data_IF_863282340587
#
_entry.id   IF_863282340587
#
_cell.length_a   1.000
_cell.length_b   1.000
_cell.length_c   1.000
_cell.angle_alpha   90.00
_cell.angle_beta   90.00
_cell.angle_gamma   90.00
#
_symmetry.space_group_name_H-M   'P 1'
#
loop_
_entity.id
_entity.type
_entity.pdbx_description
1 polymer ?
#
# COMPACT_ATOMS: atom_id res chain seq x y z
N UNK A 1 -27.11 18.44 -16.67
CA UNK A 1 -25.85 17.82 -15.87
C UNK A 1 -24.91 18.40 -15.15
N UNK A 2 -24.56 18.58 -13.99
CA UNK A 2 -23.49 18.68 -13.42
C UNK A 2 -22.02 17.88 -13.84
N UNK A 3 -21.06 18.43 -14.35
CA UNK A 3 -20.06 17.67 -14.88
C UNK A 3 -19.15 17.14 -13.73
N UNK A 4 -19.06 15.68 -13.26
CA UNK A 4 -18.32 14.98 -12.43
C UNK A 4 -17.02 15.65 -12.37
N UNK A 5 -16.66 16.17 -10.96
CA UNK A 5 -14.94 16.66 -11.01
C UNK A 5 -14.00 15.51 -10.99
N UNK A 6 -14.28 14.36 -11.24
CA UNK A 6 -13.78 13.41 -11.30
C UNK A 6 -14.10 12.42 -12.63
N UNK A 7 -12.95 11.94 -13.50
CA UNK A 7 -12.84 10.98 -14.30
C UNK A 7 -13.56 9.75 -14.36
N UNK A 8 -12.41 9.10 -13.19
CA UNK A 8 -12.53 8.08 -13.29
C UNK A 8 -13.91 7.77 -11.38
N UNK A 9 -14.70 6.84 -11.29
CA UNK A 9 -15.31 6.41 -10.05
C UNK A 9 -15.77 5.19 -9.78
N UNK A 10 -15.16 4.36 -9.01
CA UNK A 10 -14.59 2.61 -8.93
C UNK A 10 -15.84 2.83 -7.35
N UNK A 11 -17.03 2.26 -7.56
CA UNK A 11 -18.39 2.56 -6.67
C UNK A 11 -18.84 0.60 -5.98
N UNK A 12 -18.12 0.78 -5.10
CA UNK A 12 -18.29 -1.10 -4.08
C UNK A 12 -17.65 -1.77 -5.39
N UNK A 13 -16.99 -2.21 -6.35
CA UNK A 13 -16.55 -3.30 -7.19
C UNK A 13 -15.82 -4.20 -5.85
N UNK A 14 -16.38 -5.36 -6.35
CA UNK A 14 -16.21 -6.34 -6.00
C UNK A 14 -15.25 -7.59 -7.27
N UNK A 15 -14.69 -8.34 -7.06
CA UNK A 15 -14.55 -9.24 -7.87
C UNK A 15 -13.85 -10.66 -7.62
N UNK A 16 -14.65 -11.77 -7.94
CA UNK A 16 -14.55 -12.61 -6.97
C UNK A 16 -13.98 -14.38 -8.45
N UNK A 17 -13.12 -15.09 -8.09
CA UNK A 17 -12.94 -15.57 -9.16
C UNK A 17 -13.83 -16.92 -9.10
N UNK A 18 -13.80 -17.91 -10.19
CA UNK A 18 -14.05 -19.38 -10.01
C UNK A 18 -13.74 -20.35 -8.71
N UNK A 19 -12.74 -20.22 -8.42
CA UNK A 19 -12.26 -20.95 -6.42
C UNK A 19 -12.30 -19.86 -5.38
N UNK A 20 -13.69 -18.71 -5.71
CA UNK A 20 -14.49 -17.85 -4.98
C UNK A 20 -13.37 -17.46 -3.99
N UNK A 21 -12.49 -17.12 -4.28
CA UNK A 21 -11.39 -15.49 -3.45
C UNK A 21 -12.05 -14.07 -3.93
N UNK A 22 -11.74 -13.80 -3.64
CA UNK A 22 -11.86 -12.15 -3.64
C UNK A 22 -11.23 -11.51 -4.34
N UNK A 23 -10.45 -11.15 -5.22
CA UNK A 23 -9.41 -10.27 -5.31
C UNK A 23 -9.57 -9.06 -5.09
N UNK A 24 -11.27 -8.61 -5.16
CA UNK A 24 -11.17 -6.81 -4.91
C UNK A 24 -12.75 -7.34 -4.04
N UNK A 25 -12.29 -6.96 -2.76
CA UNK A 25 -13.65 -6.78 -1.62
C UNK A 25 -14.15 -5.33 -1.51
N UNK A 26 -15.10 -5.19 -2.00
CA UNK A 26 -15.74 -3.68 -1.47
C UNK A 26 -14.88 -2.62 -1.96
N UNK A 27 -14.08 -2.33 -3.49
CA UNK A 27 -13.33 -1.47 -3.67
C UNK A 27 -14.21 -0.01 -4.40
N UNK A 28 -14.01 0.98 -3.27
CA UNK A 28 -14.61 2.51 -3.34
C UNK A 28 -13.54 3.78 -3.97
N UNK A 29 -13.32 4.49 -4.53
CA UNK A 29 -12.13 5.02 -5.47
C UNK A 29 -12.66 6.21 -6.51
N UNK A 30 -11.96 7.84 -6.57
CA UNK A 30 -12.40 8.57 -7.11
C UNK A 30 -10.99 9.28 -7.41
N UNK A 31 -11.02 9.55 -8.60
CA UNK A 31 -10.12 9.62 -9.21
C UNK A 31 -10.28 10.93 -10.50
N UNK A 32 -9.53 12.29 -9.71
CA UNK A 32 -9.54 13.44 -10.59
C UNK A 32 -9.14 13.99 -12.02
N UNK A 33 -9.49 14.10 -12.73
CA UNK A 33 -9.42 14.53 -14.10
C UNK A 33 -7.80 15.07 -13.82
N UNK A 34 -6.71 14.53 -14.45
CA UNK A 34 -5.10 15.19 -15.04
C UNK A 34 -4.41 14.74 -13.54
N UNK A 35 -4.79 14.21 -12.69
CA UNK A 35 -4.22 13.45 -11.61
C UNK A 35 -3.54 12.50 -11.76
N UNK A 36 -1.94 11.95 -11.43
CA UNK A 36 -1.13 10.81 -10.94
C UNK A 36 -1.81 10.02 -9.74
N UNK A 37 -2.41 9.40 -9.83
CA UNK A 37 -2.25 8.22 -8.70
C UNK A 37 -1.91 7.20 -9.08
N UNK A 38 -1.75 6.36 -8.01
CA UNK A 38 -0.95 5.17 -8.13
C UNK A 38 -1.09 4.33 -7.44
N UNK A 39 -1.60 3.08 -7.67
CA UNK A 39 -2.11 1.79 -6.41
C UNK A 39 -0.92 1.18 -5.90
N UNK A 40 -0.87 1.02 -5.25
CA UNK A 40 0.24 0.75 -4.35
C UNK A 40 0.06 -0.48 -3.33
N UNK A 41 0.89 -1.47 -3.55
CA UNK A 41 0.80 -2.98 -2.23
C UNK A 41 1.32 -4.27 -2.64
N UNK A 42 1.34 -5.22 -2.29
CA UNK A 42 1.93 -5.79 -1.83
C UNK A 42 1.48 -7.07 -3.50
N UNK A 43 1.98 -7.96 -3.78
CA UNK A 43 1.96 -8.80 -4.48
C UNK A 43 0.52 -9.49 -4.28
N UNK A 44 -0.25 -10.01 -5.40
CA UNK A 44 -1.53 -10.33 -5.12
C UNK A 44 -3.00 -9.55 -4.32
N UNK A 45 -2.62 -8.42 -4.09
CA UNK A 45 -3.45 -7.72 -3.15
C UNK A 45 -4.85 -7.12 -4.21
N UNK A 46 -4.52 -7.54 -5.46
CA UNK A 46 -5.76 -7.17 -6.27
C UNK A 46 -5.50 -5.89 -7.53
N UNK A 47 -4.26 -5.13 -7.09
CA UNK A 47 -4.19 -3.80 -7.79
C UNK A 47 -3.88 -4.27 -9.89
N UNK A 48 -3.57 -5.54 -9.73
CA UNK A 48 -3.92 -5.53 -11.81
C UNK A 48 -4.82 -5.65 -11.79
N UNK A 49 -5.58 -6.40 -10.55
CA UNK A 49 -6.95 -6.72 -11.24
C UNK A 49 -7.97 -6.00 -11.38
N UNK A 50 -8.07 -4.34 -10.43
CA UNK A 50 -8.46 -3.13 -10.09
C UNK A 50 -8.25 -2.77 -11.74
N UNK A 51 -6.68 -2.27 -11.81
CA UNK A 51 -6.62 -1.77 -13.12
C UNK A 51 -7.25 -2.43 -14.55
N UNK A 52 -7.31 -4.01 -14.18
CA UNK A 52 -8.19 -4.29 -15.67
C UNK A 52 -9.66 -4.75 -15.54
N UNK A 53 -10.30 -3.91 -14.19
CA UNK A 53 -12.08 -4.13 -14.07
C UNK A 53 -12.14 -2.33 -15.16
N UNK A 54 -10.80 -1.44 -14.42
CA UNK A 54 -10.95 -0.31 -15.29
C UNK A 54 -10.63 -0.51 -16.98
N UNK A 55 -9.55 -1.24 -16.89
CA UNK A 55 -9.52 -0.88 -18.35
C UNK A 55 -10.85 -1.83 -19.58
N UNK A 56 -11.50 -2.69 -18.66
CA UNK A 56 -12.13 -3.59 -19.25
C UNK A 56 -12.12 -4.98 -19.15
N UNK A 57 -10.93 -5.52 -19.34
CA UNK A 57 -10.10 -6.91 -19.40
C UNK A 57 -10.84 -7.64 -18.77
N UNK A 58 -11.57 -7.42 -17.39
CA UNK A 58 -12.27 -8.24 -16.38
C UNK A 58 -13.62 -7.05 -15.96
N UNK A 59 -14.70 -7.54 -16.18
CA UNK A 59 -16.07 -7.55 -15.34
C UNK A 59 -15.60 -7.52 -14.52
N UNK A 60 -16.29 -6.41 -13.22
CA UNK A 60 -16.51 -6.92 -11.36
C UNK A 60 -17.66 -8.06 -11.60
N UNK A 61 -17.56 -8.39 -9.93
CA UNK A 61 -18.60 -9.05 -9.87
C UNK A 61 -20.05 -8.37 -9.22
N UNK A 62 -19.57 -7.73 -8.66
CA UNK A 62 -20.63 -6.56 -8.11
C UNK A 62 -20.02 -5.21 -8.03
N UNK A 63 -20.78 -4.03 -8.00
CA UNK A 63 -20.43 -3.04 -8.19
C UNK A 63 -20.19 -2.08 -9.60
N UNK A 64 -20.10 -1.10 -9.71
CA UNK A 64 -20.07 -0.02 -10.69
C UNK A 64 -18.84 0.77 -10.95
N UNK A 65 -17.90 0.83 -12.53
CA UNK A 65 -17.05 1.56 -12.89
C UNK A 65 -17.62 2.54 -13.64
N UNK A 66 -17.43 4.01 -13.21
CA UNK A 66 -17.80 5.29 -14.36
C UNK A 66 -16.54 6.06 -14.87
N UNK A 67 -16.72 6.24 -15.98
CA UNK A 67 -15.72 7.02 -16.57
C UNK A 67 -16.29 8.17 -17.61
N UNK A 68 -15.82 9.57 -16.84
CA UNK A 68 -16.82 10.54 -16.87
C UNK A 68 -17.99 10.78 -16.82
N UNK A 69 -18.66 9.84 -15.83
CA UNK A 69 -19.66 9.88 -15.39
C UNK A 69 -20.83 9.13 -16.39
N UNK A 70 -20.22 8.67 -17.09
CA UNK A 70 -20.74 7.46 -18.41
C UNK A 70 -20.41 5.93 -17.35
N UNK A 71 -21.80 4.90 -17.40
CA UNK A 71 -20.70 3.43 -16.50
C UNK A 71 -20.58 2.94 -18.08
N UNK A 72 -19.40 2.41 -17.78
CA UNK A 72 -18.42 1.45 -18.69
C UNK A 72 -18.56 0.22 -17.55
N UNK A 73 -18.70 -0.08 -16.95
CA UNK A 73 -18.67 -1.45 -16.12
C UNK A 73 -18.89 -2.82 -16.78
N UNK A 74 -19.74 -2.82 -18.04
CA UNK A 74 -19.88 -3.95 -19.23
C UNK A 74 -19.24 -3.68 -20.53
N UNK A 75 -18.73 -2.64 -20.48
CA UNK A 75 -18.16 -2.11 -22.09
C UNK A 75 -17.11 -2.66 -22.12
N UNK A 76 -16.80 -3.16 -23.08
CA UNK A 76 -15.49 -3.73 -24.17
C UNK A 76 -14.19 -2.66 -23.81
N UNK A 77 -13.00 -3.11 -23.79
CA UNK A 77 -11.70 -2.55 -23.40
C UNK A 77 -11.80 -1.08 -24.71
N UNK A 78 -12.15 -1.61 -26.05
CA UNK A 78 -11.88 -1.02 -27.37
C UNK A 78 -12.94 0.03 -27.66
N UNK A 79 -13.92 0.07 -26.55
CA UNK A 79 -14.62 1.26 -26.86
C UNK A 79 -14.41 2.48 -25.04
N UNK A 80 -13.51 1.83 -24.83
CA UNK A 80 -13.66 3.27 -23.51
C UNK A 80 -12.34 3.62 -23.76
N UNK A 81 -12.28 5.19 -22.93
CA UNK A 81 -11.43 6.28 -23.22
C UNK A 81 -10.43 6.16 -23.16
N UNK A 82 -9.45 4.87 -22.49
CA UNK A 82 -8.51 4.86 -21.70
C UNK A 82 -7.52 3.84 -22.86
N UNK A 83 -6.45 3.90 -21.90
CA UNK A 83 -5.22 3.13 -23.09
C UNK A 83 -4.39 2.14 -21.89
N UNK A 84 -3.89 1.39 -21.66
CA UNK A 84 -2.99 0.41 -21.05
C UNK A 84 -1.62 0.28 -21.44
N UNK A 85 -0.48 0.60 -20.97
CA UNK A 85 0.81 -0.13 -20.89
C UNK A 85 0.86 -1.11 -20.14
N UNK A 86 1.14 -2.39 -20.77
CA UNK A 86 1.24 -3.61 -19.66
C UNK A 86 2.52 -3.81 -19.74
N UNK A 87 2.75 -4.15 -17.99
CA UNK A 87 4.59 -4.75 -17.71
C UNK A 87 5.62 -5.11 -18.53
N UNK A 88 4.98 -6.14 -19.61
CA UNK A 88 6.08 -6.41 -20.46
C UNK A 88 5.64 -5.96 -22.40
N UNK A 89 5.34 -4.33 -21.87
CA UNK A 89 4.99 -3.35 -23.25
C UNK A 89 4.59 -3.97 -24.34
N UNK A 90 4.14 -4.95 -24.15
CA UNK A 90 3.73 -5.58 -25.60
C UNK A 90 3.74 -5.03 -26.94
N UNK A 91 5.22 -4.56 -27.37
CA UNK A 91 4.98 -4.37 -28.73
C UNK A 91 5.41 -5.32 -29.93
N UNK A 92 4.49 -4.94 -30.63
CA UNK A 92 4.50 -6.02 -31.91
C UNK A 92 5.66 -6.45 -32.78
N UNK A 93 6.56 -7.46 -32.39
CA UNK A 93 8.03 -8.02 -32.61
C UNK A 93 8.13 -7.34 -33.96
N UNK A 94 7.08 -8.02 -35.10
CA UNK A 94 7.53 -8.11 -36.59
C UNK A 94 6.95 -6.61 -36.87
N UNK A 95 6.90 -5.67 -36.23
CA UNK A 95 6.89 -4.02 -36.74
C UNK A 95 7.92 -3.54 -36.08
N UNK A 96 8.48 -2.45 -36.64
CA UNK A 96 9.34 -1.01 -36.22
C UNK A 96 8.59 -0.08 -35.43
N UNK A 97 8.94 0.86 -34.61
CA UNK A 97 8.73 1.55 -34.10
C UNK A 97 7.83 2.49 -34.63
N UNK A 98 7.45 2.93 -35.85
CA UNK A 98 6.97 3.99 -36.51
C UNK A 98 5.09 3.04 -36.25
N UNK A 99 5.79 1.96 -37.05
CA UNK A 99 4.38 0.63 -37.10
C UNK A 99 3.86 0.59 -36.05
N UNK A 100 4.58 0.11 -34.70
CA UNK A 100 4.45 0.15 -33.22
C UNK A 100 3.35 1.87 -32.96
N UNK A 101 3.91 2.70 -32.83
CA UNK A 101 3.43 3.88 -32.53
C UNK A 101 1.87 4.11 -33.26
N UNK A 102 2.24 4.08 -34.65
CA UNK A 102 0.92 4.61 -36.20
C UNK A 102 -0.03 3.64 -35.72
N UNK A 103 -0.41 2.20 -34.65
CA UNK A 103 -1.17 0.87 -35.07
C UNK A 103 -2.68 1.29 -34.78
N UNK A 104 -2.74 2.11 -33.63
CA UNK A 104 -4.00 2.68 -33.70
C UNK A 104 -4.86 3.69 -34.18
N UNK A 105 -3.97 4.09 -35.25
CA UNK A 105 -4.43 5.16 -36.06
C UNK A 105 -4.32 4.63 -37.36
N UNK A 106 -3.66 3.97 -37.70
CA UNK A 106 -4.16 2.74 -38.59
C UNK A 106 -5.33 1.93 -38.91
N UNK A 107 -5.67 1.39 -37.97
CA UNK A 107 -6.69 0.87 -37.42
C UNK A 107 -8.07 1.94 -37.68
N UNK A 108 -7.67 3.31 -37.12
CA UNK A 108 -8.80 4.07 -37.29
C UNK A 108 -9.18 4.48 -38.43
N UNK A 109 -8.00 3.72 -39.62
CA UNK A 109 -8.65 5.01 -41.06
C UNK A 109 -7.81 5.90 -41.07
N UNK A 110 -6.93 7.11 -40.45
CA UNK A 110 -6.35 8.36 -40.46
C UNK A 110 -5.66 8.45 -41.52
N UNK A 111 -5.37 9.78 -42.05
CA UNK A 111 -4.90 9.77 -42.97
C UNK A 111 -3.19 9.63 -42.92
N UNK A 112 -2.25 9.00 -43.81
CA UNK A 112 -0.96 8.66 -44.08
C UNK A 112 -0.13 10.01 -43.11
N UNK A 113 -0.34 11.32 -44.10
CA UNK A 113 0.10 12.45 -43.67
C UNK A 113 0.31 12.93 -41.85
N UNK A 114 -1.23 12.79 -41.41
CA UNK A 114 -1.67 12.57 -39.99
C UNK A 114 -0.94 11.88 -39.13
N UNK A 115 -0.62 10.84 -39.72
CA UNK A 115 -0.10 9.55 -39.14
C UNK A 115 0.99 10.07 -38.62
N UNK A 116 2.09 10.01 -39.57
CA UNK A 116 3.45 10.60 -40.27
C UNK A 116 3.73 11.74 -38.85
N UNK A 117 2.90 12.79 -39.02
CA UNK A 117 3.39 13.89 -37.91
C UNK A 117 2.79 13.45 -36.28
N UNK A 118 1.82 12.84 -36.39
CA UNK A 118 1.35 12.65 -34.68
C UNK A 118 2.71 11.63 -34.29
N UNK A 119 2.71 10.28 -34.99
CA UNK A 119 3.72 9.81 -34.79
C UNK A 119 5.35 10.50 -34.16
N UNK A 120 5.63 11.62 -35.20
CA UNK A 120 6.85 12.02 -34.89
C UNK A 120 6.74 13.18 -33.70
N UNK A 121 5.63 13.21 -33.23
CA UNK A 121 5.15 14.09 -31.99
C UNK A 121 5.03 13.36 -30.94
N UNK A 122 4.31 11.98 -31.36
CA UNK A 122 4.44 11.64 -29.60
C UNK A 122 5.94 10.62 -29.50
N UNK A 123 6.98 10.29 -30.71
CA UNK A 123 8.24 9.84 -30.12
C UNK A 123 8.96 10.79 -30.01
N UNK A 124 8.68 12.30 -29.91
CA UNK A 124 9.51 13.76 -29.48
C UNK A 124 9.29 13.65 -28.16
N UNK A 125 8.04 13.63 -27.86
CA UNK A 125 7.12 13.79 -26.48
C UNK A 125 7.93 12.49 -25.30
N UNK A 126 8.24 11.33 -25.96
CA UNK A 126 8.85 10.49 -25.16
C UNK A 126 10.88 10.53 -25.11
N UNK A 127 10.84 11.55 -25.88
CA UNK A 127 12.43 12.30 -26.15
C UNK A 127 12.76 10.52 -26.90
N UNK A 128 11.89 9.70 -28.24
CA UNK A 128 12.48 9.10 -29.39
C UNK A 128 12.73 9.45 -30.64
N UNK A 129 13.42 10.52 -31.10
CA UNK A 129 13.45 11.51 -32.11
C UNK A 129 14.45 10.26 -33.06
N UNK A 130 14.45 10.03 -34.22
CA UNK A 130 15.31 9.69 -35.20
C UNK A 130 15.24 7.96 -34.85
N UNK A 131 14.39 7.45 -34.12
CA UNK A 131 14.07 5.88 -33.85
C UNK A 131 12.82 5.37 -34.43
N UNK A 132 12.15 5.89 -35.48
CA UNK A 132 11.19 5.66 -36.23
C UNK A 132 11.07 4.36 -36.85
N UNK A 133 12.39 3.87 -37.37
CA UNK A 133 12.62 3.03 -38.53
C UNK A 133 13.51 1.98 -37.87
N UNK A 134 13.78 1.78 -36.57
CA UNK A 134 13.97 0.57 -36.10
C UNK A 134 13.29 -0.23 -35.42
N UNK A 135 14.01 -1.38 -35.28
CA UNK A 135 13.76 -2.84 -35.38
C UNK A 135 13.33 -2.38 -33.35
N UNK A 136 12.30 -3.07 -33.05
CA UNK A 136 11.87 -3.28 -31.47
C UNK A 136 12.59 -4.00 -30.87
N UNK A 137 12.96 -5.14 -31.15
CA UNK A 137 13.98 -5.77 -30.54
C UNK A 137 15.55 -5.61 -30.40
N UNK A 138 15.73 -4.16 -31.04
CA UNK A 138 17.23 -3.62 -30.94
C UNK A 138 17.09 -2.79 -29.95
N UNK A 139 15.89 -2.40 -28.98
CA UNK A 139 15.83 -0.58 -28.13
C UNK A 139 16.12 -1.76 -26.89
N UNK A 140 16.63 -1.19 -26.10
CA UNK A 140 16.89 -1.44 -24.78
C UNK A 140 15.75 -1.56 -23.96
N UNK A 141 15.11 -2.08 -22.50
CA UNK A 141 13.55 -2.03 -22.04
C UNK A 141 13.39 -0.84 -21.97
N UNK A 142 14.17 0.32 -21.76
CA UNK A 142 13.65 1.62 -21.71
C UNK A 142 13.46 2.16 -22.95
N UNK A 143 13.66 1.78 -23.86
CA UNK A 143 13.36 2.20 -25.10
C UNK A 143 12.08 1.84 -25.74
N UNK A 144 11.74 0.26 -25.47
CA UNK A 144 10.69 0.18 -25.53
C UNK A 144 9.94 0.30 -24.68
N UNK A 145 9.82 0.78 -23.59
CA UNK A 145 8.92 1.50 -22.52
C UNK A 145 8.30 2.42 -23.21
N UNK A 146 9.42 3.34 -23.48
CA UNK A 146 8.94 4.87 -24.50
C UNK A 146 8.02 4.58 -25.81
N UNK A 147 8.42 3.53 -26.30
CA UNK A 147 7.92 3.39 -27.57
C UNK A 147 6.56 2.60 -27.23
N UNK A 148 6.13 2.28 -26.01
CA UNK A 148 4.97 1.05 -25.78
C UNK A 148 3.79 2.82 -25.19
N UNK A 149 4.55 3.35 -24.15
CA UNK A 149 4.00 4.92 -23.78
C UNK A 149 3.60 5.51 -25.18
N UNK A 150 4.54 6.17 -26.21
CA UNK A 150 4.11 6.40 -27.44
C UNK A 150 3.23 6.36 -27.99
N UNK A 151 2.93 4.56 -28.16
CA UNK A 151 1.66 3.55 -28.72
C UNK A 151 0.09 4.20 -27.65
N UNK A 152 0.68 4.43 -26.91
CA UNK A 152 -0.50 4.32 -25.93
C UNK A 152 -1.32 6.30 -26.24
N UNK A 153 0.10 6.96 -25.61
CA UNK A 153 -0.48 8.71 -25.81
C UNK A 153 -0.82 9.43 -27.36
N UNK A 154 -0.62 8.83 -28.46
CA UNK A 154 -0.85 9.04 -29.61
C UNK A 154 -2.46 8.89 -30.01
N UNK A 155 -3.26 8.16 -29.05
CA UNK A 155 -4.53 8.12 -29.57
C UNK A 155 -5.47 9.12 -28.77
N UNK A 156 -4.25 9.84 -27.86
CA UNK A 156 -4.71 10.94 -26.95
C UNK A 156 -5.91 10.45 -26.14
N UNK A 157 -5.67 9.38 -25.20
CA UNK A 157 -6.95 8.86 -23.90
C UNK A 157 -6.74 9.97 -23.04
N UNK A 158 -7.94 9.68 -22.72
CA UNK A 158 -8.18 10.31 -21.13
C UNK A 158 -7.70 10.33 -19.92
N UNK A 159 -7.40 8.51 -19.97
CA UNK A 159 -6.89 8.07 -18.70
C UNK A 159 -5.67 7.17 -19.23
N UNK A 160 -4.85 7.33 -18.91
CA UNK A 160 -3.55 6.25 -19.21
C UNK A 160 -3.11 5.23 -18.23
N UNK A 161 -3.14 4.19 -18.09
CA UNK A 161 -3.37 2.68 -17.24
C UNK A 161 -1.62 2.42 -17.40
N UNK A 162 -1.05 2.31 -16.55
CA UNK A 162 0.25 2.23 -16.13
C UNK A 162 0.52 0.81 -15.53
N UNK A 163 0.53 -0.38 -15.99
CA UNK A 163 0.77 -1.64 -15.15
C UNK A 163 2.25 -1.86 -14.76
N UNK A 164 2.53 -2.01 -13.43
CA UNK A 164 4.36 -2.27 -13.44
C UNK A 164 5.36 -1.80 -14.46
N UNK A 165 5.59 -0.56 -15.08
CA UNK A 165 5.76 -0.55 -16.38
C UNK A 165 7.58 -0.24 -16.18
N UNK A 166 8.09 0.19 -14.65
CA UNK A 166 9.34 0.25 -14.55
C UNK A 166 10.10 -1.42 -14.10
N UNK A 167 9.16 -2.38 -13.63
CA UNK A 167 9.69 -3.15 -13.23
C UNK A 167 10.99 -4.03 -13.36
N UNK A 168 10.92 -4.10 -15.27
CA UNK A 168 11.93 -5.04 -15.65
C UNK A 168 13.46 -4.02 -16.09
N UNK A 169 13.46 -2.49 -15.28
CA UNK A 169 14.81 -1.74 -15.60
C UNK A 169 15.17 -2.16 -14.03
N UNK A 170 16.86 -1.50 -14.40
CA UNK A 170 18.00 -1.87 -13.27
C UNK A 170 17.44 -0.26 -12.49
N UNK A 171 18.07 -0.56 -11.77
CA UNK A 171 17.39 1.03 -10.40
C UNK A 171 17.95 2.14 -11.04
N UNK A 172 19.34 2.78 -12.08
CA UNK A 172 19.82 3.81 -12.37
C UNK A 172 18.58 4.30 -13.55
N UNK A 173 18.68 3.56 -14.34
CA UNK A 173 17.47 3.12 -15.26
C UNK A 173 15.69 3.71 -14.87
N UNK A 174 15.28 3.12 -14.06
CA UNK A 174 14.36 3.52 -13.60
C UNK A 174 14.05 4.77 -12.73
N UNK A 175 15.08 5.38 -11.81
CA UNK A 175 15.18 6.69 -11.27
C UNK A 175 14.93 7.88 -12.81
N UNK A 176 15.82 7.23 -13.45
CA UNK A 176 15.99 8.29 -15.06
C UNK A 176 14.32 8.35 -15.11
N UNK A 177 13.82 6.84 -15.22
CA UNK A 177 12.57 7.01 -16.42
C UNK A 177 10.90 7.34 -14.86
N UNK A 178 11.15 7.51 -13.97
CA UNK A 178 10.79 8.27 -13.07
C UNK A 178 10.27 9.70 -13.39
N UNK A 179 11.53 10.57 -12.97
CA UNK A 179 11.46 11.99 -13.43
C UNK A 179 11.26 12.02 -14.75
N UNK A 180 11.03 11.22 -15.84
CA UNK A 180 10.49 11.18 -17.22
C UNK A 180 8.68 11.05 -17.11
N UNK A 181 8.77 9.87 -16.71
CA UNK A 181 7.59 9.75 -16.07
C UNK A 181 6.61 10.79 -15.93
N UNK A 182 6.71 11.26 -14.81
CA UNK A 182 6.02 13.04 -13.86
C UNK A 182 6.22 14.46 -15.06
N UNK A 183 7.69 14.10 -15.65
CA UNK A 183 7.52 15.09 -16.96
C UNK A 183 6.57 14.93 -18.05
N UNK A 184 6.32 14.06 -18.44
CA UNK A 184 5.04 13.37 -19.38
C UNK A 184 4.15 13.57 -18.99
N UNK A 185 3.28 13.40 -17.56
CA UNK A 185 2.07 13.65 -17.33
C UNK A 185 2.04 15.31 -17.23
N UNK A 186 2.78 15.84 -16.48
CA UNK A 186 2.60 17.69 -16.89
C UNK A 186 2.62 17.90 -17.94
N UNK A 187 3.52 17.12 -18.84
CA UNK A 187 3.18 18.19 -20.25
C UNK A 187 1.73 17.91 -21.39
N UNK A 188 1.38 16.20 -20.63
CA UNK A 188 0.37 15.95 -21.21
C UNK A 188 -1.17 16.14 -20.47
N UNK A 189 -1.07 16.29 -19.21
CA UNK A 189 -2.33 16.98 -18.63
C UNK A 189 -3.35 15.73 -18.83
N UNK A 190 -3.12 14.43 -18.80
CA UNK A 190 -4.16 13.49 -18.99
C UNK A 190 -4.29 12.79 -17.51
N UNK A 191 -4.94 12.01 -17.43
CA UNK A 191 -4.83 11.33 -16.05
C UNK A 191 -4.00 10.01 -16.13
N UNK A 192 -3.22 9.75 -15.02
CA UNK A 192 -2.73 8.55 -14.98
C UNK A 192 -2.91 7.73 -13.44
N UNK A 193 -3.20 6.47 -13.83
CA UNK A 193 -3.17 5.58 -12.91
C UNK A 193 -2.34 4.46 -13.11
N UNK A 194 -1.06 4.32 -11.98
CA UNK A 194 0.02 3.77 -11.84
C UNK A 194 -0.05 2.70 -10.83
N UNK A 195 0.28 1.33 -11.49
CA UNK A 195 0.12 0.09 -10.00
C UNK A 195 2.08 -0.10 -10.46
N UNK A 196 2.40 -0.49 -8.94
CA UNK A 196 3.65 -0.54 -8.23
C UNK A 196 3.46 -1.36 -6.96
N UNK A 197 4.59 -1.82 -6.60
CA UNK A 197 4.70 -2.29 -5.55
C UNK A 197 6.00 -1.74 -4.66
N UNK A 198 6.62 -0.86 -5.57
CA UNK A 198 7.94 0.08 -5.28
C UNK A 198 7.12 1.00 -4.54
N UNK A 199 7.71 1.02 -3.08
CA UNK A 199 7.42 2.35 -2.36
C UNK A 199 7.79 3.71 -3.08
N UNK A 200 9.35 3.57 -3.35
CA UNK A 200 10.10 4.73 -3.71
C UNK A 200 8.68 5.49 -4.60
N UNK A 201 9.04 4.23 -5.47
CA UNK A 201 7.83 4.95 -7.15
C UNK A 201 6.74 6.17 -6.51
N UNK A 202 5.81 5.33 -5.70
CA UNK A 202 4.65 5.75 -5.05
C UNK A 202 4.83 7.20 -4.81
N UNK A 203 5.68 7.47 -3.86
CA UNK A 203 5.98 8.42 -2.64
C UNK A 203 6.60 9.54 -4.02
N UNK A 204 7.48 9.30 -5.21
CA UNK A 204 7.66 10.03 -5.86
C UNK A 204 7.33 10.67 -7.37
N UNK A 205 6.37 9.67 -7.35
CA UNK A 205 5.62 10.39 -8.56
C UNK A 205 4.20 10.67 -8.42
N UNK A 206 2.95 10.39 -7.53
CA UNK A 206 2.23 10.54 -7.32
C UNK A 206 1.61 11.80 -6.92
N UNK A 207 0.41 12.36 -7.18
CA UNK A 207 -0.19 13.39 -6.28
C UNK A 207 -1.16 12.67 -4.97
N UNK A 208 -1.64 11.67 -5.11
CA UNK A 208 -2.23 10.91 -4.74
C UNK A 208 -2.02 9.13 -4.70
N UNK A 209 -1.91 8.55 -3.59
CA UNK A 209 -1.65 7.11 -3.42
C UNK A 209 -2.78 6.39 -2.95
N UNK A 210 -2.80 5.38 -3.39
CA UNK A 210 -4.14 4.48 -2.83
C UNK A 210 -3.59 3.08 -2.34
N UNK A 211 -3.50 2.78 -1.07
CA UNK A 211 -2.55 1.48 -0.50
C UNK A 211 -3.62 0.37 -0.53
N UNK A 212 -3.19 -0.58 -1.19
CA UNK A 212 -3.67 -1.52 -1.14
C UNK A 212 -3.48 -3.02 -0.54
N UNK A 213 -4.13 -3.16 0.28
CA UNK A 213 -4.17 -5.34 0.63
C UNK A 213 -5.51 -5.70 1.20
N UNK A 214 -4.85 -7.00 0.57
CA UNK A 214 -6.03 -8.48 0.35
C UNK A 214 -7.40 -8.22 -0.06
N UNK A 215 -7.30 -7.49 -1.49
CA UNK A 215 -8.02 -6.87 -2.19
C UNK A 215 -9.42 -5.79 -1.51
N UNK A 216 -8.43 -4.46 -0.71
CA UNK A 216 -9.12 -3.60 -0.07
C UNK A 216 -8.32 -2.48 -0.36
N UNK A 217 -8.92 -1.60 -0.17
CA UNK A 217 -8.14 0.23 -0.13
C UNK A 217 -7.80 -0.02 1.71
N UNK A 218 -6.79 0.30 1.77
CA UNK A 218 -5.98 0.53 3.32
C UNK A 218 -6.18 2.01 3.56
N UNK A 219 -5.54 2.67 2.66
CA UNK A 219 -5.71 4.13 3.09
C UNK A 219 -5.30 4.98 1.31
N UNK A 220 -5.68 6.42 1.72
CA UNK A 220 -6.10 6.64 -0.03
C UNK A 220 -5.32 8.25 0.80
N UNK A 221 -4.35 8.57 0.22
CA UNK A 221 -3.69 10.09 0.72
C UNK A 221 -2.59 10.71 -0.33
N UNK A 222 -2.25 11.79 0.05
CA UNK A 222 -0.90 12.17 -0.45
C UNK A 222 0.53 11.35 -0.40
N UNK A 223 1.18 11.66 -1.16
CA UNK A 223 2.67 10.83 -0.43
C UNK A 223 2.79 11.11 1.00
N UNK A 224 2.79 12.60 1.31
CA UNK A 224 3.45 12.77 2.82
C UNK A 224 2.36 11.97 3.72
N UNK A 225 0.79 12.05 3.44
CA UNK A 225 -0.14 11.38 4.37
C UNK A 225 -0.17 10.26 4.49
N UNK A 226 0.23 9.42 3.66
CA UNK A 226 0.18 7.84 3.73
C UNK A 226 1.73 7.72 4.41
N UNK A 227 2.92 8.43 4.13
CA UNK A 227 4.17 8.37 4.56
C UNK A 227 4.23 9.06 6.68
N UNK A 228 3.70 10.00 6.89
CA UNK A 228 3.76 10.53 7.93
C UNK A 228 2.66 10.02 8.91
N UNK A 229 1.01 9.91 7.93
CA UNK A 229 -0.35 9.79 9.20
C UNK A 229 -0.22 8.19 8.78
N UNK A 230 0.30 7.40 8.87
CA UNK A 230 -0.52 6.16 8.42
C UNK A 230 -1.70 5.78 9.04
N UNK A 231 -2.70 5.32 8.72
CA UNK A 231 -4.10 4.78 9.23
C UNK A 231 -3.87 3.76 10.07
N UNK A 232 -3.27 3.09 9.57
CA UNK A 232 -3.39 1.61 10.44
C UNK A 232 -1.55 0.94 10.22
N UNK A 233 -1.41 -0.41 11.09
CA UNK A 233 -0.16 -0.39 11.52
C UNK A 233 0.43 -1.19 10.49
N UNK A 234 -0.38 -2.15 9.28
CA UNK A 234 0.05 -2.32 7.55
C UNK A 234 0.25 -1.01 6.82
N UNK A 235 0.18 0.14 6.99
CA UNK A 235 0.09 1.14 6.02
C UNK A 235 1.65 1.52 6.82
N UNK A 236 1.66 1.85 7.97
CA UNK A 236 2.87 2.29 8.38
C UNK A 236 4.17 1.41 7.94
N UNK A 237 4.54 -0.23 8.07
CA UNK A 237 5.20 -1.04 8.03
C UNK A 237 5.39 -0.91 6.90
N UNK A 238 3.98 -1.09 5.89
CA UNK A 238 4.59 -1.42 4.47
C UNK A 238 5.11 -0.14 3.54
N UNK A 239 4.33 0.98 4.03
CA UNK A 239 4.90 2.32 3.64
C UNK A 239 6.80 2.69 4.02
N UNK A 240 7.23 2.73 4.74
CA UNK A 240 8.50 2.37 5.16
C UNK A 240 8.92 2.10 6.75
N UNK A 241 10.31 1.26 6.83
CA UNK A 241 10.58 0.86 8.18
C UNK A 241 9.96 1.91 8.88
N UNK A 242 9.64 0.61 10.35
CA UNK A 242 8.97 1.55 11.25
C UNK A 242 9.00 0.49 12.61
N UNK A 243 9.31 1.43 13.46
CA UNK A 243 9.19 0.85 15.00
C UNK A 243 8.02 1.24 15.62
N UNK A 244 6.96 -0.38 15.63
CA UNK A 244 5.64 -0.49 15.61
C UNK A 244 5.82 -1.38 16.84
N UNK A 245 5.23 -0.61 17.99
CA UNK A 245 5.24 -0.57 19.48
C UNK A 245 3.95 -0.81 20.34
N UNK A 246 3.21 -2.26 20.91
CA UNK A 246 2.51 -2.09 21.84
C UNK A 246 2.67 -0.54 23.03
N UNK A 247 1.30 -0.28 23.17
CA UNK A 247 1.66 1.10 23.99
C UNK A 247 -0.15 1.30 24.65
N UNK A 248 -0.30 1.96 25.98
CA UNK A 248 -1.42 2.05 26.22
C UNK A 248 -1.67 3.74 26.11
N UNK A 249 -2.40 4.42 25.91
CA UNK A 249 -2.89 6.03 25.81
C UNK A 249 -3.13 6.21 27.89
N UNK A 250 -2.47 6.51 28.19
CA UNK A 250 -2.78 7.04 29.52
C UNK A 250 -3.32 8.24 29.76
N UNK A 251 -3.34 9.22 28.93
CA UNK A 251 -4.49 10.74 28.44
C UNK A 251 -4.17 11.18 27.43
N UNK A 252 -5.28 11.84 27.10
CA UNK A 252 -4.91 12.89 26.21
C UNK A 252 -3.61 13.27 26.08
N UNK A 253 -2.85 13.13 24.99
CA UNK A 253 -1.39 13.68 24.52
C UNK A 253 -0.43 13.20 25.49
N UNK A 254 -0.42 11.88 26.11
CA UNK A 254 0.47 10.83 27.08
C UNK A 254 -0.01 9.61 26.55
N UNK A 255 1.03 8.85 25.79
CA UNK A 255 0.87 7.48 25.62
C UNK A 255 2.38 6.86 26.69
N UNK A 256 1.73 5.21 26.47
CA UNK A 256 2.80 4.73 27.80
C UNK A 256 3.25 3.73 26.84
N UNK A 257 4.59 3.81 26.17
CA UNK A 257 5.07 2.26 25.44
C UNK A 257 7.11 2.09 25.89
N UNK A 258 7.48 1.19 25.59
CA UNK A 258 8.44 0.34 26.45
C UNK A 258 9.08 0.88 28.18
N UNK A 259 7.48 0.70 28.64
CA UNK A 259 7.52 0.92 30.20
C UNK A 259 7.71 2.49 30.91
N UNK A 260 7.45 3.79 29.92
CA UNK A 260 7.77 4.87 29.70
C UNK A 260 6.70 5.27 29.22
N UNK A 261 6.12 6.68 30.04
CA UNK A 261 5.57 7.98 29.75
C UNK A 261 5.95 8.55 28.55
N UNK A 262 5.32 8.86 27.54
CA UNK A 262 6.06 10.35 25.99
C UNK A 262 4.90 10.87 25.75
N UNK A 263 4.78 11.91 25.71
CA UNK A 263 4.44 13.30 25.71
C UNK A 263 3.79 12.72 24.09
N UNK A 264 2.81 13.17 23.83
CA UNK A 264 2.06 12.98 22.19
C UNK A 264 1.20 13.96 21.48
N UNK A 265 0.97 14.11 20.44
CA UNK A 265 0.00 14.98 19.79
C UNK A 265 -1.55 14.27 19.39
N UNK A 266 -1.54 13.46 19.49
CA UNK A 266 -2.96 12.44 19.34
C UNK A 266 -3.43 12.62 20.62
N UNK A 267 -5.04 12.62 20.52
CA UNK A 267 -5.95 12.31 20.97
C UNK A 267 -7.28 11.96 20.79
N UNK A 268 -7.85 11.53 21.43
CA UNK A 268 -9.51 11.19 21.60
C UNK A 268 -9.27 9.79 21.41
N UNK A 269 -8.38 8.91 22.15
CA UNK A 269 -8.26 7.09 21.71
C UNK A 269 -8.69 6.74 23.60
N UNK A 270 -9.29 7.74 24.10
CA UNK A 270 -9.15 7.22 25.86
C UNK A 270 -8.58 6.84 26.38
N UNK A 271 -8.72 7.25 27.87
CA UNK A 271 -7.89 6.70 28.99
C UNK A 271 -7.82 5.24 29.26
N UNK A 272 -6.49 4.74 29.55
CA UNK A 272 -6.00 3.35 29.70
C UNK A 272 -6.30 2.55 28.31
N UNK A 273 -6.73 3.43 27.32
CA UNK A 273 -7.24 2.29 26.13
C UNK A 273 -5.55 1.91 25.44
N UNK A 274 -5.84 0.64 24.91
CA UNK A 274 -4.73 0.03 24.35
C UNK A 274 -4.58 0.47 23.03
N UNK A 275 -3.41 0.98 22.36
CA UNK A 275 -3.10 1.31 21.11
C UNK A 275 -1.70 0.90 20.61
N UNK A 276 -1.57 1.21 19.06
CA UNK A 276 0.24 0.98 18.68
C UNK A 276 0.43 2.27 18.21
N UNK A 277 2.17 2.25 18.82
CA UNK A 277 2.65 3.36 18.26
C UNK A 277 3.70 3.25 17.59
N UNK A 278 3.76 3.81 16.64
CA UNK A 278 4.77 3.94 15.41
C UNK A 278 5.59 5.04 15.60
N UNK A 279 6.46 4.63 15.55
CA UNK A 279 8.00 5.87 15.47
C UNK A 279 9.28 5.15 14.33
N UNK A 280 8.92 6.56 13.45
CA UNK A 280 10.13 6.22 12.25
C UNK A 280 11.72 5.97 12.69
N UNK A 281 12.47 4.95 11.89
CA UNK A 281 13.72 5.29 12.57
C UNK A 281 14.67 6.12 12.66
N UNK A 282 14.71 7.14 11.74
CA UNK A 282 14.73 8.53 11.17
C UNK A 282 14.45 9.38 12.74
N UNK A 283 13.65 9.13 12.98
CA UNK A 283 12.78 9.89 13.96
C UNK A 283 13.47 9.78 16.06
N UNK A 284 13.35 8.70 15.88
CA UNK A 284 14.03 8.65 17.14
C UNK A 284 15.89 8.95 17.30
N UNK A 285 16.04 10.22 18.27
CA UNK A 285 17.26 10.59 18.05
C UNK A 285 18.24 10.08 19.29
N UNK A 286 19.54 9.89 18.94
CA UNK A 286 20.16 8.86 19.48
C UNK A 286 21.62 9.46 19.80
N UNK A 287 22.12 9.05 20.96
CA UNK A 287 23.59 9.68 21.81
C UNK A 287 24.07 8.88 22.64
N UNK A 288 25.63 9.12 22.92
CA UNK A 288 26.39 8.49 24.07
C UNK A 288 25.66 9.11 25.27
N UNK A 289 25.40 8.15 26.44
CA UNK A 289 25.37 7.49 27.56
C UNK A 289 26.23 8.58 28.23
N UNK A 290 26.37 10.01 29.07
CA UNK A 290 27.68 10.30 29.73
C UNK A 290 26.55 10.41 31.17
N UNK A 291 27.78 10.29 32.15
CA UNK A 291 27.37 10.16 33.84
C UNK A 291 27.06 11.52 33.52
N UNK A 292 26.19 11.38 34.85
CA UNK A 292 25.62 12.66 35.49
C UNK A 292 24.46 13.44 34.25
N UNK A 293 24.10 12.82 33.10
CA UNK A 293 23.14 13.47 32.23
C UNK A 293 22.52 12.59 31.56
N UNK A 294 21.90 11.24 32.21
CA UNK A 294 20.91 10.01 32.20
C UNK A 294 19.70 11.06 31.97
N UNK A 295 19.37 11.95 32.85
CA UNK A 295 18.25 12.67 32.87
C UNK A 295 17.21 12.84 31.35
N UNK A 296 18.89 13.38 30.38
CA UNK A 296 18.42 14.18 29.43
C UNK A 296 17.67 13.02 28.32
N UNK A 297 17.38 11.73 28.28
CA UNK A 297 17.25 10.60 27.67
C UNK A 297 15.75 9.91 28.08
N UNK A 298 14.80 9.98 27.21
CA UNK A 298 13.78 9.17 27.94
C UNK A 298 13.75 7.62 27.68
N UNK A 299 14.91 6.95 27.12
CA UNK A 299 15.36 5.54 26.93
C UNK A 299 16.63 4.88 27.02
N UNK A 300 17.27 4.53 27.77
CA UNK A 300 17.93 3.67 27.75
C UNK A 300 18.52 2.85 27.22
N UNK A 301 19.71 2.38 26.40
CA UNK A 301 19.72 1.31 25.71
C UNK A 301 21.45 0.64 25.70
N UNK A 302 21.52 -0.31 24.87
CA UNK A 302 22.89 -0.82 24.40
C UNK A 302 22.83 -0.90 22.63
N UNK A 303 23.73 -0.44 21.73
CA UNK A 303 24.12 -0.88 20.48
C UNK A 303 23.63 -2.33 20.11
N UNK A 304 23.02 -2.56 19.60
CA UNK A 304 23.35 -4.41 19.02
C UNK A 304 23.68 -5.00 17.67
N UNK A 305 23.47 -3.79 16.94
CA UNK A 305 24.11 -3.82 15.69
C UNK A 305 23.97 -2.46 14.56
N UNK A 306 25.12 -2.26 14.17
CA UNK A 306 25.39 -1.35 13.19
C UNK A 306 25.64 -1.09 11.95
N UNK A 307 24.88 -1.12 10.75
CA UNK A 307 24.70 -1.26 9.20
C UNK A 307 25.13 -0.08 8.66
N UNK A 308 26.15 0.55 7.62
CA UNK A 308 26.05 1.42 7.08
C UNK A 308 24.93 0.85 5.67
N UNK A 309 24.27 1.70 5.26
CA UNK A 309 23.28 1.40 4.27
C UNK A 309 23.60 2.52 2.98
N UNK A 310 25.01 3.11 3.12
CA UNK A 310 25.63 4.25 1.67
C UNK A 310 25.27 5.93 2.27
N UNK A 311 24.25 6.30 2.64
CA UNK A 311 23.67 6.98 2.88
C UNK A 311 23.88 7.61 4.83
N UNK A 312 23.58 6.43 5.77
CA UNK A 312 23.43 6.81 6.80
C UNK A 312 23.37 5.30 7.76
N UNK A 313 23.55 5.18 8.53
CA UNK A 313 23.82 3.94 9.72
C UNK A 313 22.50 3.59 9.87
N UNK A 314 21.99 2.23 9.97
CA UNK A 314 20.80 1.63 10.62
C UNK A 314 21.27 0.69 11.49
N UNK A 315 20.98 0.82 12.64
CA UNK A 315 21.35 0.58 14.27
C UNK A 315 19.97 -0.27 14.90
N UNK A 316 20.15 -1.24 15.52
CA UNK A 316 19.55 -1.75 16.35
C UNK A 316 19.59 -1.55 17.89
N UNK A 317 18.96 -1.11 18.44
CA UNK A 317 19.26 -0.65 19.90
C UNK A 317 18.78 -1.63 20.66
N UNK A 318 18.66 -2.22 21.83
CA UNK A 318 18.13 -2.92 22.96
C UNK A 318 17.92 -2.03 24.40
N UNK A 319 16.55 -1.84 24.58
CA UNK A 319 16.36 -0.87 25.64
C UNK A 319 17.31 -1.66 26.86
N UNK A 320 17.13 -1.16 27.68
CA UNK A 320 17.27 -1.31 29.39
C UNK A 320 16.06 -2.24 29.71
N UNK A 321 14.84 -1.65 29.07
CA UNK A 321 13.58 -2.70 29.29
C UNK A 321 13.29 -3.68 28.74
N UNK A 322 13.95 -3.88 27.96
CA UNK A 322 14.41 -5.58 26.81
C UNK A 322 13.75 -5.15 25.36
N UNK A 323 13.10 -3.83 25.09
CA UNK A 323 12.29 -3.12 23.74
C UNK A 323 13.96 -3.35 22.45
N UNK A 324 13.51 -4.08 21.66
CA UNK A 324 14.79 -3.91 20.37
C UNK A 324 13.82 -2.47 19.69
N UNK A 325 14.34 -1.65 19.54
CA UNK A 325 14.29 0.18 18.24
C UNK A 325 15.38 -0.05 17.14
N UNK A 326 15.06 0.13 15.98
CA UNK A 326 15.29 0.26 14.81
C UNK A 326 15.92 1.98 15.11
N UNK A 327 16.84 2.38 14.59
CA UNK A 327 16.72 3.57 14.26
C UNK A 327 18.25 4.21 13.01
N UNK A 328 18.17 5.03 12.76
CA UNK A 328 18.55 5.53 11.45
C UNK A 328 19.61 7.15 11.30
N UNK A 329 20.75 7.22 11.48
CA UNK A 329 21.28 8.15 12.25
C UNK A 329 22.55 8.55 10.81
N UNK A 330 23.04 9.66 10.94
CA UNK A 330 24.15 10.22 9.72
C UNK A 330 25.34 9.25 10.75
N UNK A 331 25.60 9.34 12.08
CA UNK A 331 26.95 8.95 13.44
C UNK A 331 26.56 6.79 12.81
N UNK A 332 27.66 6.38 13.52
CA UNK A 332 27.58 5.32 13.48
C UNK A 332 28.40 5.19 15.40
N UNK A 333 27.47 4.38 15.95
CA UNK A 333 27.83 3.81 17.20
C UNK A 333 27.62 2.40 17.65
N UNK A 334 29.25 1.71 17.61
CA UNK A 334 29.68 0.47 17.53
C UNK A 334 28.55 -0.46 18.73
N UNK A 335 28.54 -1.87 18.38
CA UNK A 335 28.09 -2.53 18.81
C UNK A 335 28.67 -2.56 20.30
N UNK A 336 27.51 -2.32 21.75
CA UNK A 336 27.94 -2.84 22.90
C UNK A 336 28.20 -1.29 23.39
N UNK A 337 28.14 -0.30 22.43
CA UNK A 337 27.74 1.45 23.20
C UNK A 337 26.61 1.51 23.95
N UNK A 338 26.64 2.29 25.08
CA UNK A 338 25.60 2.96 25.76
C UNK A 338 24.92 3.74 25.42
N UNK A 339 23.88 4.09 25.02
CA UNK A 339 23.24 5.02 24.28
C UNK A 339 22.03 5.83 25.00
N UNK A 340 21.98 7.17 24.74
CA UNK A 340 20.48 7.35 25.11
C UNK A 340 19.39 7.13 23.89
N UNK A 341 18.38 7.32 23.87
CA UNK A 341 17.51 7.68 22.83
C UNK A 341 16.63 8.94 23.34
N UNK A 342 15.90 9.43 22.44
CA UNK A 342 14.63 10.67 22.54
C UNK A 342 13.51 10.52 21.37
N UNK A 343 12.54 10.50 21.37
CA UNK A 343 11.38 11.25 20.64
C UNK A 343 10.86 12.19 20.70
N UNK A 344 10.56 12.24 19.61
CA UNK A 344 9.75 14.02 20.05
C UNK A 344 8.05 13.76 20.40
N UNK A 345 7.55 14.65 20.95
CA UNK A 345 6.25 14.22 20.57
C UNK A 345 5.50 14.31 18.93
N UNK A 346 5.87 15.46 18.42
CA UNK A 346 5.11 15.16 16.70
C UNK A 346 5.56 13.94 16.39
N UNK A 347 6.64 12.69 16.37
CA UNK A 347 6.72 12.24 15.92
C UNK A 347 6.82 10.60 16.39
N UNK A 348 6.00 10.73 16.99
CA UNK A 348 4.71 9.55 18.11
C UNK A 348 3.65 9.39 17.21
N UNK A 349 3.59 8.77 16.80
CA UNK A 349 2.02 8.49 15.78
C UNK A 349 1.07 7.01 16.86
N UNK A 350 0.30 7.64 17.13
CA UNK A 350 -0.76 6.72 18.07
C UNK A 350 -1.88 5.78 17.37
N UNK A 351 -2.11 4.83 17.07
CA UNK A 351 -3.21 4.08 16.49
C UNK A 351 -3.79 3.46 16.88
N UNK A 352 -5.10 3.69 16.39
CA UNK A 352 -6.20 2.02 17.32
C UNK A 352 -5.35 0.86 16.76
N UNK A 353 -5.25 0.22 17.90
CA UNK A 353 -4.59 -0.84 17.98
C UNK A 353 -5.65 -2.27 17.06
N UNK A 354 -5.62 -2.66 16.10
CA UNK A 354 -6.35 -3.81 15.53
C UNK A 354 -6.32 -5.21 15.97
N UNK A 355 -7.47 -5.29 16.48
CA UNK A 355 -7.79 -6.30 17.11
C UNK A 355 -7.57 -7.46 16.25
N UNK A 356 -6.44 -8.02 16.06
CA UNK A 356 -6.61 -9.60 15.69
C UNK A 356 -7.56 -10.48 16.16
N UNK A 357 -8.58 -10.61 15.86
CA UNK A 357 -9.45 -11.82 16.20
C UNK A 357 -9.67 -13.00 15.58
N UNK A 358 -9.62 -14.24 16.23
CA UNK A 358 -10.26 -15.40 15.32
C UNK A 358 -11.39 -15.57 15.29
N UNK A 359 -12.06 -15.52 14.25
CA UNK A 359 -13.75 -15.14 13.74
C UNK A 359 -14.45 -16.79 14.24
N UNK A 360 -15.04 -17.13 14.45
CA UNK A 360 -15.73 -18.69 14.70
C UNK A 360 -17.35 -18.20 14.50
N UNK A 361 -17.85 -19.48 14.05
CA UNK A 361 -19.67 -19.22 14.02
C UNK A 361 -20.19 -20.09 15.38
N UNK A 362 -20.73 -19.91 15.86
CA UNK A 362 -21.41 -20.17 17.31
C UNK A 362 -22.60 -20.12 17.68
N UNK A 363 -23.01 -20.60 18.40
CA UNK A 363 -24.24 -20.41 18.89
C UNK A 363 -25.08 -20.59 20.64
N UNK A 364 -25.65 -19.40 20.58
CA UNK A 364 -25.54 -18.91 21.96
C UNK A 364 -26.77 -19.97 22.34
N UNK A 365 -26.22 -20.95 23.80
CA UNK A 365 -26.98 -21.78 24.68
C UNK A 365 -27.71 -20.97 26.08
N UNK A 366 -28.26 -22.07 26.66
CA UNK A 366 -28.95 -21.69 27.70
C UNK A 366 -27.55 -21.39 29.01
N UNK A 367 -27.87 -20.61 30.33
CA UNK A 367 -26.98 -20.83 31.34
C UNK A 367 -25.95 -19.57 31.15
N UNK A 368 -25.81 -18.52 29.97
CA UNK A 368 -25.00 -17.74 29.20
C UNK A 368 -23.71 -18.34 28.87
N UNK A 369 -23.70 -19.29 27.83
CA UNK A 369 -23.00 -19.74 27.42
C UNK A 369 -22.82 -19.79 26.11
N UNK A 370 -21.89 -20.04 25.03
CA UNK A 370 -21.78 -19.78 23.73
C UNK A 370 -21.07 -21.41 23.36
N UNK A 371 -21.76 -22.20 22.12
CA UNK A 371 -20.70 -23.02 21.71
C UNK A 371 -20.00 -22.62 20.39
N UNK A 372 -18.90 -23.01 20.27
CA UNK A 372 -17.78 -22.43 18.52
C UNK A 372 -17.37 -23.74 19.35
N UNK A 373 -16.58 -24.82 18.14
CA UNK A 373 -15.26 -25.44 17.84
C UNK A 373 -15.82 -26.61 18.55
N UNK A 374 -16.78 -26.88 18.88
CA UNK A 374 -17.36 -28.36 19.97
C UNK A 374 -16.99 -28.08 20.91
N UNK A 375 -16.59 -26.67 21.42
CA UNK A 375 -16.73 -26.32 22.78
C UNK A 375 -17.91 -25.34 23.53
N UNK A 376 -18.08 -25.36 24.64
CA UNK A 376 -19.26 -24.72 25.51
C UNK A 376 -18.04 -23.66 26.32
N UNK A 377 -18.59 -22.34 26.38
CA UNK A 377 -17.74 -21.12 27.12
C UNK A 377 -19.12 -20.54 27.60
N UNK A 378 -18.69 -20.45 28.96
CA UNK A 378 -19.17 -18.68 29.77
C UNK A 378 -18.96 -17.37 28.84
N UNK A 379 -20.22 -17.22 28.93
CA UNK A 379 -20.27 -15.63 28.17
C UNK A 379 -20.64 -14.46 29.42
N UNK A 380 -20.52 -13.05 29.55
CA UNK A 380 -20.66 -12.57 30.47
C UNK A 380 -22.17 -12.68 30.43
N UNK A 381 -23.33 -12.13 31.70
CA UNK A 381 -24.04 -12.10 31.41
C UNK A 381 -24.93 -10.73 30.70
N UNK A 382 -24.27 -9.81 30.69
CA UNK A 382 -24.79 -8.67 29.75
C UNK A 382 -24.43 -9.02 28.35
N UNK A 383 -24.11 -9.76 28.03
CA UNK A 383 -23.60 -10.22 26.90
C UNK A 383 -24.56 -11.21 26.29
N UNK A 384 -24.76 -12.22 27.27
CA UNK A 384 -25.75 -12.95 27.17
C UNK A 384 -27.55 -12.73 27.08
N UNK A 385 -27.36 -11.69 27.29
CA UNK A 385 -28.71 -10.68 27.95
C UNK A 385 -29.11 -10.41 26.20
N UNK A 386 -28.42 -10.13 25.11
CA UNK A 386 -28.26 -9.61 23.98
C UNK A 386 -29.04 -10.25 22.75
N UNK A 387 -29.10 -11.44 23.01
CA UNK A 387 -29.11 -12.92 21.96
C UNK A 387 -30.38 -13.49 22.64
N UNK A 388 -30.44 -14.58 21.87
CA UNK A 388 -31.88 -15.57 22.38
C UNK A 388 -30.78 -17.19 22.19
N UNK A 389 -31.28 -17.59 22.85
CA UNK A 389 -30.67 -19.11 23.00
C UNK A 389 -31.10 -19.77 21.41
N UNK A 390 -30.13 -20.41 21.06
CA UNK A 390 -30.23 -20.78 19.63
C UNK A 390 -29.86 -19.85 18.32
N UNK A 391 -29.57 -18.81 18.79
CA UNK A 391 -29.52 -18.00 17.84
C UNK A 391 -27.70 -18.04 17.23
N UNK A 392 -27.27 -17.99 16.06
CA UNK A 392 -25.66 -18.41 15.39
C UNK A 392 -25.35 -16.57 15.55
N UNK A 393 -24.18 -16.65 15.89
CA UNK A 393 -23.32 -15.14 16.42
C UNK A 393 -21.60 -15.66 16.24
N UNK A 394 -21.45 -15.04 15.79
CA UNK A 394 -19.23 -14.50 15.31
C UNK A 394 -19.19 -14.51 16.51
N UNK A 395 -18.30 -15.58 16.89
CA UNK A 395 -17.55 -15.36 18.00
C UNK A 395 -16.03 -14.88 18.06
N UNK A 396 -15.84 -13.77 18.07
CA UNK A 396 -14.43 -13.31 18.03
C UNK A 396 -13.71 -13.81 19.40
N UNK A 397 -12.51 -14.22 19.20
CA UNK A 397 -10.99 -14.54 20.15
C UNK A 397 -10.23 -13.87 19.91
N UNK A 398 -9.82 -13.10 20.78
CA UNK A 398 -8.90 -11.98 20.46
C UNK A 398 -7.17 -12.99 20.39
N UNK A 399 -6.21 -12.15 19.57
CA UNK A 399 -5.00 -13.35 19.34
C UNK A 399 -4.26 -13.19 20.36
N UNK A 400 -4.23 -11.93 21.11
CA UNK A 400 -3.24 -11.97 22.64
C UNK A 400 -3.66 -12.74 23.36
N UNK A 401 -4.79 -13.44 23.44
CA UNK A 401 -5.30 -14.00 24.96
C UNK A 401 -5.69 -15.48 24.32
N UNK A 402 -4.67 -16.03 23.21
CA UNK A 402 -4.96 -17.52 22.90
C UNK A 402 -3.24 -17.74 23.34
N UNK A 403 -3.02 -18.87 24.18
CA UNK A 403 -1.96 -19.51 24.60
C UNK A 403 -1.60 -21.01 24.21
N UNK A 404 -0.74 -20.85 23.28
CA UNK A 404 -0.06 -22.47 23.29
C UNK A 404 0.63 -22.86 24.41
N UNK A 405 -0.14 -24.00 24.62
CA UNK A 405 0.25 -25.34 25.02
C UNK A 405 0.86 -26.24 24.69
N UNK A 406 2.19 -26.55 24.59
CA UNK A 406 2.72 -27.98 24.18
C UNK A 406 2.24 -29.15 25.07
N UNK A 407 1.62 -28.94 26.11
CA UNK A 407 0.88 -30.85 26.40
C UNK A 407 -0.01 -30.89 25.99
N UNK A 408 -0.84 -31.67 25.45
CA UNK A 408 -2.60 -32.24 25.63
C UNK A 408 -3.27 -32.45 26.28
N UNK A 409 -2.57 -32.59 27.79
CA UNK A 409 -3.68 -32.11 28.93
C UNK A 409 -3.95 -30.62 29.95
N UNK A 410 -3.29 -29.98 28.95
CA UNK A 410 -3.39 -28.18 29.60
C UNK A 410 -4.39 -27.94 28.82
N UNK A 411 -4.78 -27.86 27.24
CA UNK A 411 -5.11 -26.88 26.09
C UNK A 411 -6.90 -27.69 26.14
N UNK A 412 -7.57 -26.80 26.25
CA UNK A 412 -9.18 -26.71 25.85
C UNK A 412 -9.09 -27.37 24.26
N UNK A 413 -8.63 -25.99 23.88
CA UNK A 413 -8.95 -26.47 21.63
C UNK A 413 -7.17 -27.12 21.00
N UNK A 414 -7.65 -27.78 20.15
CA UNK A 414 -6.81 -28.56 19.45
C UNK A 414 -6.34 -28.46 18.25
N UNK A 415 -5.43 -27.66 17.52
CA UNK A 415 -5.06 -27.48 15.82
C UNK A 415 -3.54 -27.67 15.58
N UNK A 416 -3.49 -27.53 14.29
CA UNK A 416 -2.25 -27.20 13.29
C UNK A 416 -1.65 -25.91 13.62
N UNK A 417 -0.53 -25.78 14.27
CA UNK A 417 0.11 -24.46 13.64
C UNK A 417 0.77 -24.22 12.41
N UNK A 418 0.19 -23.34 11.23
CA UNK A 418 0.33 -23.19 10.40
C UNK A 418 1.42 -22.51 9.86
N UNK A 419 1.47 -21.51 10.79
CA UNK A 419 2.31 -19.93 11.28
C UNK A 419 2.59 -19.93 12.35
N UNK A 420 3.72 -19.29 12.56
CA UNK A 420 3.94 -18.62 13.86
C UNK A 420 4.33 -17.15 13.84
N UNK A 421 3.88 -16.09 13.95
CA UNK A 421 4.00 -15.08 13.34
C UNK A 421 5.11 -14.59 14.61
N UNK A 422 6.34 -14.26 14.49
CA UNK A 422 6.84 -13.03 15.58
C UNK A 422 6.69 -12.12 15.77
N UNK A 423 6.60 -11.63 17.31
CA UNK A 423 6.56 -10.12 17.21
C UNK A 423 7.68 -9.55 17.04
#
# INVERSE_FOLDING_TARGET
MQKSDFIIEVNHVSKQFEDGKFALNDVSLQIKKGEFVTILGPSGCGKTTLLRCIAGFQVATEGDILLNGEDVTTMPPHMRDVNTVFQKYALFPHLNVFDNVAFGLKLKKIDKKVIEKKVKQALKTVGMTDYEYRDVDSLSGGQQQRVAIARAIINEPEVLLLDEPLAALDLKMRKDMQMELREMHKKLGITFIYVTHDQEEALTLSDRVVVMSEGKIQQIGTPMDVYNEPQNCFVADFIGESNILDATMVKDGVVNFCENDFECVDKGFGEDQAVDVVVRPEDVYIGLLQEGKEDNWQLHGEVQSCIFKGVHYEMTVLTDNGYELMIQDYHAFEPGTKVGLLVKPEDIQVMKKERLCNCFEGEVLEDNRVRFLDEEWDIPERVAERFEVGEEVDVEVDFNRVNLQDDEEDGVLRGEVYFILYK
#
